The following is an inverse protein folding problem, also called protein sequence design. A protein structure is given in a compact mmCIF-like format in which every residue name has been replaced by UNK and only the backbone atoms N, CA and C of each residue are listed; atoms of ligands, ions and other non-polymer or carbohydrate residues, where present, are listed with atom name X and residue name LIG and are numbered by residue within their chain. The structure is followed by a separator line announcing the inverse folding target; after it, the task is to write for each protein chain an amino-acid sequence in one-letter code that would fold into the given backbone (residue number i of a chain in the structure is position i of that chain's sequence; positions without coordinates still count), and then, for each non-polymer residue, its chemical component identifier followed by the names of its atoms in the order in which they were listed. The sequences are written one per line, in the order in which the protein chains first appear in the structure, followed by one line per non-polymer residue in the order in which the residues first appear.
data_IF_852075227161
#
_entry.id   IF_852075227161
#
_cell.length_a   1.000
_cell.length_b   1.000
_cell.length_c   1.000
_cell.angle_alpha   90.00
_cell.angle_beta   90.00
_cell.angle_gamma   90.00
#
_symmetry.space_group_name_H-M   'P 1'
#
loop_
_entity.id
_entity.type
_entity.pdbx_description
1 polymer ?
#
# COMPACT_ATOMS: atom_id res chain seq x y z
N UNK A 1 -42.92 -16.26 2.36
CA UNK A 1 -42.60 -17.57 2.79
C UNK A 1 -41.12 -17.62 2.02
N UNK A 2 -41.48 -17.21 0.90
CA UNK A 2 -39.64 -17.73 -0.21
C UNK A 2 -38.76 -16.60 0.57
N UNK A 3 -39.15 -15.18 0.66
CA UNK A 3 -38.57 -14.60 0.84
C UNK A 3 -37.75 -14.64 2.60
N UNK A 4 -38.39 -14.87 3.09
CA UNK A 4 -38.11 -15.27 4.39
C UNK A 4 -37.40 -16.44 4.83
N UNK A 5 -37.11 -17.53 4.19
CA UNK A 5 -36.42 -18.91 3.72
C UNK A 5 -35.28 -18.28 3.50
N UNK A 6 -35.27 -17.26 2.25
CA UNK A 6 -34.02 -16.88 1.51
C UNK A 6 -33.84 -15.85 2.74
N UNK A 7 -33.95 -15.07 3.56
CA UNK A 7 -33.20 -14.15 4.75
C UNK A 7 -32.86 -15.03 5.21
N UNK A 8 -33.78 -16.20 5.76
CA UNK A 8 -33.21 -16.86 6.85
C UNK A 8 -31.89 -17.66 6.66
N UNK A 9 -32.23 -18.14 5.52
CA UNK A 9 -30.72 -18.96 4.79
C UNK A 9 -29.82 -17.96 4.54
N UNK A 10 -29.98 -16.57 4.38
CA UNK A 10 -28.75 -15.78 4.25
C UNK A 10 -28.28 -15.51 5.62
N UNK A 11 -28.89 -15.38 6.50
CA UNK A 11 -28.25 -14.93 7.93
C UNK A 11 -27.80 -16.52 8.50
N UNK A 12 -28.06 -17.57 7.97
CA UNK A 12 -27.60 -18.87 8.70
C UNK A 12 -26.22 -18.89 7.75
N UNK A 13 -26.33 -18.78 6.19
CA UNK A 13 -25.15 -19.42 5.01
C UNK A 13 -24.22 -18.49 4.64
N UNK A 14 -24.65 -16.63 5.05
CA UNK A 14 -23.78 -16.24 4.23
C UNK A 14 -24.07 -14.82 4.93
N UNK A 15 -23.07 -14.51 5.91
CA UNK A 15 -22.94 -13.51 6.70
C UNK A 15 -21.19 -13.27 5.62
N UNK A 16 -21.63 -13.16 4.18
CA UNK A 16 -20.66 -12.83 3.18
C UNK A 16 -20.13 -10.90 3.89
N UNK A 17 -21.31 -10.22 3.94
CA UNK A 17 -20.94 -8.67 3.98
C UNK A 17 -20.18 -8.91 4.87
N UNK A 18 -19.39 -9.70 5.70
CA UNK A 18 -18.09 -9.24 7.11
C UNK A 18 -17.34 -10.24 6.67
N UNK A 19 -16.37 -10.09 5.49
CA UNK A 19 -15.03 -10.06 5.40
C UNK A 19 -14.55 -9.18 5.98
N UNK A 20 -14.76 -8.83 7.77
CA UNK A 20 -14.28 -8.42 8.20
C UNK A 20 -12.42 -8.71 8.28
N UNK A 21 -11.73 -8.63 6.95
CA UNK A 21 -10.11 -7.60 6.87
C UNK A 21 -10.38 -7.47 8.29
N UNK A 22 -9.71 -7.62 9.09
CA UNK A 22 -8.74 -6.94 10.23
C UNK A 22 -8.10 -5.78 9.78
N UNK A 23 -8.41 -4.46 10.37
CA UNK A 23 -8.06 -3.49 9.59
C UNK A 23 -6.26 -3.28 10.50
N UNK A 24 -6.11 -4.08 11.17
CA UNK A 24 -4.89 -4.43 11.66
C UNK A 24 -3.69 -5.31 10.51
N UNK A 25 -4.46 -5.83 9.38
CA UNK A 25 -3.13 -5.91 8.49
C UNK A 25 -2.30 -5.22 7.92
N UNK A 26 -1.59 -4.31 8.60
CA UNK A 26 -0.49 -3.70 8.64
C UNK A 26 0.45 -4.26 7.60
N UNK A 27 0.21 -3.96 6.16
CA UNK A 27 0.88 -3.42 4.84
C UNK A 27 1.94 -4.13 4.32
N UNK A 28 2.54 -5.40 5.37
CA UNK A 28 3.69 -6.10 4.57
C UNK A 28 3.70 -7.18 3.68
N UNK A 29 2.26 -7.98 3.22
CA UNK A 29 2.16 -8.64 2.23
C UNK A 29 1.04 -8.56 1.92
N UNK A 30 0.40 -8.12 0.33
CA UNK A 30 -0.77 -8.05 0.07
C UNK A 30 -1.33 -9.90 -0.50
N UNK A 31 0.22 -10.26 -0.49
CA UNK A 31 -0.05 -12.08 -1.11
C UNK A 31 -0.31 -12.70 0.40
N UNK A 32 0.56 -12.68 1.53
CA UNK A 32 -0.05 -13.50 2.54
C UNK A 32 -1.42 -13.50 3.31
N UNK A 33 -1.94 -12.15 3.37
CA UNK A 33 -3.43 -11.84 3.55
C UNK A 33 -4.23 -12.30 2.95
N UNK A 34 -4.27 -12.51 1.46
CA UNK A 34 -4.86 -12.83 0.68
C UNK A 34 -5.18 -14.17 0.81
N UNK A 35 -3.73 -15.12 0.77
CA UNK A 35 -4.11 -16.33 1.37
C UNK A 35 -4.43 -16.57 2.75
N UNK A 36 -4.12 -15.86 3.53
CA UNK A 36 -4.97 -16.25 5.06
C UNK A 36 -6.32 -16.21 4.98
N UNK A 37 -7.21 -15.06 4.18
CA UNK A 37 -8.65 -14.96 3.97
C UNK A 37 -8.85 -16.19 2.87
N UNK A 38 -8.32 -16.91 1.87
CA UNK A 38 -8.85 -17.99 1.42
C UNK A 38 -8.80 -19.00 2.14
N UNK A 39 -7.53 -19.13 2.94
CA UNK A 39 -7.63 -20.21 3.88
C UNK A 39 -8.79 -20.33 4.88
N UNK A 40 -8.94 -19.28 6.05
CA UNK A 40 -10.04 -19.10 6.41
C UNK A 40 -11.31 -20.08 6.17
N UNK A 41 -11.56 -19.07 4.68
CA UNK A 41 -12.80 -19.70 3.45
C UNK A 41 -13.00 -20.94 3.29
N UNK A 42 -11.76 -21.59 2.89
CA UNK A 42 -12.18 -23.09 3.40
C UNK A 42 -12.03 -23.78 4.10
N UNK A 43 -11.01 -23.56 5.01
CA UNK A 43 -10.76 -24.36 6.40
C UNK A 43 -11.51 -24.46 7.41
N UNK A 44 -11.93 -23.40 7.55
CA UNK A 44 -13.03 -22.84 8.53
C UNK A 44 -14.35 -22.83 8.11
N UNK A 45 -14.58 -22.01 7.22
CA UNK A 45 -15.86 -21.17 6.91
C UNK A 45 -16.94 -22.90 6.18
N UNK A 46 -15.94 -22.93 5.61
CA UNK A 46 -17.04 -24.25 4.71
C UNK A 46 -17.25 -25.48 5.77
N UNK A 47 -16.37 -25.81 6.25
CA UNK A 47 -16.74 -27.37 7.05
C UNK A 47 -17.55 -26.69 8.12
N UNK A 48 -17.58 -25.61 8.84
CA UNK A 48 -18.18 -25.02 10.01
C UNK A 48 -19.94 -25.20 9.08
N UNK A 49 -19.95 -24.97 8.08
CA UNK A 49 -20.95 -24.46 7.22
C UNK A 49 -21.56 -26.03 6.87
N UNK A 50 -20.75 -26.83 6.21
CA UNK A 50 -21.59 -27.98 6.13
C UNK A 50 -21.53 -28.83 7.29
N UNK A 51 -20.94 -28.54 8.54
CA UNK A 51 -21.41 -29.54 10.07
C UNK A 51 -22.81 -29.12 10.42
N UNK A 52 -22.94 -27.46 10.44
CA UNK A 52 -23.93 -26.89 10.19
C UNK A 52 -25.32 -27.62 9.69
N UNK A 53 -25.26 -27.41 8.83
CA UNK A 53 -26.43 -28.42 7.54
C UNK A 53 -26.22 -29.80 8.51
N UNK A 54 -25.60 -30.53 8.63
CA UNK A 54 -25.42 -31.83 8.96
C UNK A 54 -26.25 -32.06 10.24
N UNK A 55 -25.95 -30.90 11.04
CA UNK A 55 -26.41 -31.25 11.98
C UNK A 55 -27.83 -31.05 12.41
N UNK A 56 -28.53 -29.83 11.52
CA UNK A 56 -29.66 -29.60 11.56
C UNK A 56 -30.58 -30.70 10.54
N UNK A 57 -30.18 -31.49 9.90
CA UNK A 57 -30.54 -32.77 9.27
C UNK A 57 -30.69 -33.57 9.91
N UNK A 58 -29.87 -33.64 11.13
CA UNK A 58 -29.53 -34.83 11.89
C UNK A 58 -30.82 -34.95 13.07
N UNK A 59 -30.77 -32.98 13.42
CA UNK A 59 -32.32 -32.90 14.17
C UNK A 59 -33.39 -33.41 13.84
N UNK A 60 -33.61 -32.43 12.37
CA UNK A 60 -34.55 -32.95 11.41
C UNK A 60 -34.93 -34.64 11.77
N UNK A 61 -34.50 -35.30 11.33
CA UNK A 61 -34.48 -36.72 11.32
C UNK A 61 -34.55 -37.65 12.71
N UNK A 62 -33.87 -37.04 13.88
CA UNK A 62 -34.25 -37.58 15.67
C UNK A 62 -35.67 -36.94 15.42
N UNK A 63 -36.55 -35.71 14.91
CA UNK A 63 -37.55 -35.41 15.37
C UNK A 63 -38.85 -36.03 14.61
N UNK A 64 -38.65 -36.86 13.62
CA UNK A 64 -39.55 -37.52 12.62
C UNK A 64 -39.30 -38.65 12.63
N UNK A 65 -38.33 -39.39 12.89
CA UNK A 65 -38.39 -41.22 13.29
C UNK A 65 -38.21 -41.77 14.24
N UNK A 66 -39.25 -41.83 15.04
CA UNK A 66 -39.42 -42.48 16.75
C UNK A 66 -38.96 -43.47 16.94
N UNK A 67 -38.38 -44.54 16.02
CA UNK A 67 -38.39 -45.85 16.42
C UNK A 67 -36.98 -46.68 15.11
N UNK A 68 -36.22 -45.77 14.45
CA UNK A 68 -35.28 -46.34 14.14
C UNK A 68 -33.97 -46.07 14.79
N UNK A 69 -33.41 -47.34 14.47
CA UNK A 69 -32.22 -47.76 15.22
C UNK A 69 -30.75 -47.23 13.97
N UNK A 70 -30.67 -45.30 14.33
CA UNK A 70 -29.90 -44.64 13.79
C UNK A 70 -28.47 -45.59 12.98
N UNK A 71 -28.24 -45.87 11.81
CA UNK A 71 -26.91 -46.13 11.44
C UNK A 71 -25.98 -45.36 11.40
N UNK A 72 -25.10 -45.06 12.38
CA UNK A 72 -23.79 -44.57 12.11
C UNK A 72 -23.39 -44.39 11.04
N UNK A 73 -22.58 -45.49 10.45
CA UNK A 73 -22.73 -46.07 8.96
C UNK A 73 -22.89 -45.16 7.86
N UNK A 74 -23.71 -45.29 7.62
CA UNK A 74 -24.68 -44.87 6.61
C UNK A 74 -24.99 -43.35 6.68
N UNK A 75 -25.01 -42.65 7.85
CA UNK A 75 -24.76 -40.94 7.68
C UNK A 75 -23.56 -40.90 7.67
N UNK A 76 -22.42 -41.86 8.25
CA UNK A 76 -20.96 -41.24 7.80
C UNK A 76 -20.70 -41.22 6.27
N UNK A 77 -21.13 -42.13 5.53
CA UNK A 77 -21.09 -42.39 4.17
C UNK A 77 -21.68 -41.68 3.17
N UNK A 78 -23.35 -41.39 3.77
CA UNK A 78 -23.68 -40.37 3.04
C UNK A 78 -22.86 -38.77 3.44
N UNK A 79 -22.82 -38.57 4.47
CA UNK A 79 -21.69 -37.19 5.01
C UNK A 79 -20.42 -36.97 3.87
N UNK A 80 -19.86 -38.25 3.62
CA UNK A 80 -18.58 -38.17 2.77
C UNK A 80 -18.98 -37.79 1.14
N UNK A 81 -20.24 -38.38 0.82
CA UNK A 81 -20.54 -38.64 -0.82
C UNK A 81 -20.66 -36.54 -0.90
N UNK A 82 -22.19 -36.51 0.47
CA UNK A 82 -22.53 -35.16 0.17
C UNK A 82 -21.62 -34.26 0.20
N UNK A 83 -20.35 -33.61 1.03
CA UNK A 83 -19.49 -33.15 0.87
C UNK A 83 -18.95 -32.47 -0.27
N UNK A 84 -18.40 -33.84 -0.68
CA UNK A 84 -17.63 -32.91 -2.32
C UNK A 84 -18.54 -32.38 -3.16
N UNK A 85 -20.03 -33.17 -3.29
CA UNK A 85 -20.80 -32.60 -4.21
C UNK A 85 -21.20 -31.30 -4.01
N UNK A 86 -21.15 -30.52 -2.69
CA UNK A 86 -21.34 -29.31 -1.86
C UNK A 86 -20.44 -28.45 -2.30
N UNK A 87 -19.21 -28.89 -1.94
CA UNK A 87 -17.65 -28.55 -2.85
C UNK A 87 -18.21 -28.20 -4.16
N UNK A 88 -18.05 -28.81 -4.78
CA UNK A 88 -17.56 -28.64 -6.18
C UNK A 88 -19.15 -27.76 -7.01
N UNK A 89 -20.82 -28.62 -6.63
CA UNK A 89 -21.69 -27.89 -7.24
C UNK A 89 -22.09 -26.23 -6.49
N UNK A 90 -21.71 -25.98 -5.04
CA UNK A 90 -22.38 -24.70 -4.12
C UNK A 90 -20.94 -23.89 -3.82
N UNK A 91 -20.27 -24.64 -3.00
CA UNK A 91 -18.86 -23.66 -2.60
C UNK A 91 -18.13 -23.42 -3.42
N UNK A 92 -17.84 -24.08 -4.16
CA UNK A 92 -16.85 -23.49 -5.91
C UNK A 92 -17.95 -22.25 -6.44
N UNK A 93 -18.77 -22.91 -6.87
CA UNK A 93 -18.97 -21.45 -7.95
C UNK A 93 -19.70 -20.15 -7.00
N UNK A 94 -19.79 -20.01 -5.88
CA UNK A 94 -19.89 -19.13 -5.02
C UNK A 94 -18.63 -18.48 -4.81
N UNK A 95 -17.18 -18.78 -4.64
CA UNK A 95 -16.25 -18.64 -4.22
C UNK A 95 -15.30 -18.23 -5.70
N UNK A 96 -15.68 -18.60 -6.70
CA UNK A 96 -15.39 -17.79 -8.09
C UNK A 96 -16.29 -16.30 -8.28
N UNK A 97 -17.31 -17.08 -8.16
CA UNK A 97 -18.37 -15.65 -8.42
C UNK A 97 -18.59 -14.21 -7.57
N UNK A 98 -18.54 -14.68 -6.47
CA UNK A 98 -18.55 -13.58 -5.38
C UNK A 98 -17.94 -13.40 -4.45
N UNK A 99 -17.31 -14.58 -4.09
CA UNK A 99 -15.97 -14.35 -2.82
C UNK A 99 -14.27 -13.81 -3.55
N UNK A 100 -14.10 -14.31 -4.70
CA UNK A 100 -12.86 -14.10 -5.57
C UNK A 100 -13.17 -12.64 -5.61
N UNK A 101 -14.11 -12.48 -6.42
CA UNK A 101 -14.40 -10.82 -7.50
C UNK A 101 -14.09 -9.41 -5.86
N UNK A 102 -14.87 -9.94 -4.64
CA UNK A 102 -14.77 -8.66 -3.40
C UNK A 102 -13.68 -8.80 -2.98
N UNK A 103 -12.99 -9.86 -2.96
CA UNK A 103 -11.66 -9.75 -2.24
C UNK A 103 -10.72 -9.11 -3.32
N UNK A 104 -10.62 -9.51 -4.33
CA UNK A 104 -9.70 -8.43 -5.22
C UNK A 104 -10.30 -6.55 -5.59
N UNK A 105 -12.04 -6.25 -5.55
CA UNK A 105 -12.11 -5.32 -5.48
C UNK A 105 -11.72 -4.31 -3.99
N UNK A 106 -11.34 -5.03 -2.84
CA UNK A 106 -10.94 -4.56 -1.68
C UNK A 106 -9.49 -3.93 -1.82
N UNK A 107 -8.92 -5.27 -2.50
CA UNK A 107 -7.38 -4.84 -2.40
C UNK A 107 -7.20 -3.71 -3.66
N UNK A 108 -8.09 -3.75 -4.73
CA UNK A 108 -7.56 -2.43 -5.64
C UNK A 108 -7.77 -1.18 -4.67
N UNK A 109 -8.97 -1.20 -4.28
CA UNK A 109 -9.34 -0.09 -3.41
C UNK A 109 -8.36 0.14 -2.18
N UNK A 110 -8.06 -0.87 -1.70
CA UNK A 110 -6.53 -0.54 -0.88
C UNK A 110 -5.49 0.11 -1.30
N UNK A 111 -5.06 -0.25 -2.57
CA UNK A 111 -4.03 0.13 -3.14
C UNK A 111 -3.89 1.37 -4.01
N UNK A 112 -5.18 1.84 -4.36
CA UNK A 112 -5.79 2.87 -4.83
C UNK A 112 -6.32 4.15 -3.64
N UNK A 113 -6.46 3.60 -2.18
CA UNK A 113 -6.12 5.04 -1.40
C UNK A 113 -4.51 5.38 -0.97
N UNK A 114 -3.42 3.97 -0.85
CA UNK A 114 -2.36 3.78 -0.58
C UNK A 114 -2.01 4.91 -1.83
N UNK A 115 -1.77 4.56 -3.21
CA UNK A 115 -1.06 5.16 -3.87
C UNK A 115 -1.63 6.67 -3.86
N UNK A 116 -3.18 7.60 -3.85
CA UNK A 116 -3.33 8.72 -3.29
C UNK A 116 -2.86 9.52 -2.44
N UNK A 117 -2.72 8.47 -1.01
CA UNK A 117 -1.54 9.29 0.11
C UNK A 117 -0.34 9.29 -0.22
N UNK A 118 0.76 8.69 -0.74
CA UNK A 118 1.58 8.98 -1.32
C UNK A 118 2.01 10.17 -2.44
N UNK A 119 0.61 9.69 -3.36
CA UNK A 119 0.88 10.88 -4.11
C UNK A 119 0.65 12.58 -3.54
N UNK A 120 -0.31 12.76 -2.34
CA UNK A 120 -0.71 14.09 -1.89
C UNK A 120 0.69 14.45 -0.97
N UNK A 121 1.52 12.83 -0.03
CA UNK A 121 2.82 13.22 0.51
C UNK A 121 3.77 13.93 -0.37
N UNK A 122 3.95 13.50 -1.64
CA UNK A 122 4.89 13.39 -3.24
C UNK A 122 4.45 14.71 -3.27
N UNK A 123 3.05 15.42 -3.22
CA UNK A 123 2.65 17.06 -3.62
C UNK A 123 2.91 17.96 -2.47
N UNK A 124 3.33 17.28 -1.67
CA UNK A 124 3.24 18.39 -0.18
C UNK A 124 4.92 18.53 0.21
N UNK A 125 5.66 17.35 0.35
CA UNK A 125 6.98 17.50 0.10
C UNK A 125 7.75 18.39 -1.48
N UNK A 126 8.94 18.94 -0.67
CA UNK A 126 9.82 19.82 -1.35
C UNK A 126 10.62 18.70 -2.47
N UNK A 127 10.57 19.23 -3.76
CA UNK A 127 11.13 18.61 -4.76
C UNK A 127 13.01 18.58 -4.89
N UNK A 128 13.02 17.29 -5.09
CA UNK A 128 14.39 16.69 -4.35
C UNK A 128 15.50 17.62 -4.80
N UNK A 129 15.93 18.72 -5.88
CA UNK A 129 16.57 19.67 -5.85
C UNK A 129 16.63 20.39 -4.87
N UNK A 130 15.40 21.25 -4.72
CA UNK A 130 15.44 22.02 -3.61
C UNK A 130 15.87 21.57 -2.23
N UNK A 131 15.42 20.00 -2.05
CA UNK A 131 15.77 19.85 -0.58
C UNK A 131 17.60 19.49 -0.69
N UNK A 132 18.24 19.28 -1.67
CA UNK A 132 19.33 19.31 -2.25
C UNK A 132 20.36 20.85 -1.30
N UNK A 133 19.47 21.99 -2.27
CA UNK A 133 19.58 23.05 -1.98
C UNK A 133 19.45 23.75 -0.44
N UNK A 134 18.67 22.86 0.34
CA UNK A 134 18.12 23.17 1.48
C UNK A 134 19.87 22.44 2.51
N UNK A 135 19.72 21.27 2.24
CA UNK A 135 20.86 21.01 3.00
C UNK A 135 22.16 21.16 2.44
N UNK A 136 22.60 21.53 1.19
CA UNK A 136 23.88 22.23 1.06
C UNK A 136 24.13 23.33 1.45
N UNK A 137 22.76 24.17 1.84
CA UNK A 137 23.17 25.63 3.17
C UNK A 137 23.25 25.50 4.20
N UNK A 138 22.15 24.40 4.79
CA UNK A 138 22.52 23.47 6.27
C UNK A 138 24.04 23.39 6.60
N UNK A 139 24.41 22.39 5.69
CA UNK A 139 25.95 22.00 5.84
C UNK A 139 26.78 23.14 5.81
N UNK A 140 26.94 24.35 5.21
CA UNK A 140 27.47 25.40 4.64
C UNK A 140 27.46 25.94 5.93
N UNK A 141 26.27 26.09 6.64
CA UNK A 141 26.36 27.04 7.98
C UNK A 141 26.43 26.23 9.24
N UNK A 142 26.36 24.95 9.00
CA UNK A 142 26.82 24.04 10.27
C UNK A 142 28.67 24.12 10.43
N UNK A 143 29.16 23.98 9.07
CA UNK A 143 30.68 24.12 8.99
C UNK A 143 30.89 22.06 8.81
N UNK A 144 29.65 21.39 8.76
CA UNK A 144 30.20 19.75 8.62
C UNK A 144 31.21 19.62 7.26
N UNK A 145 31.14 20.32 6.24
CA UNK A 145 31.21 20.11 4.91
C UNK A 145 31.02 18.57 4.26
N UNK A 146 30.05 17.92 4.68
CA UNK A 146 29.06 16.73 4.18
C UNK A 146 29.22 16.84 2.78
N UNK A 147 29.30 17.61 1.97
CA UNK A 147 29.08 18.13 0.40
C UNK A 147 30.44 17.07 -0.18
N UNK A 148 31.52 16.91 0.28
CA UNK A 148 32.65 16.13 -0.12
C UNK A 148 32.54 14.91 -0.20
N UNK A 149 31.69 14.38 0.81
CA UNK A 149 31.22 13.06 1.08
C UNK A 149 30.07 12.18 1.19
N UNK A 150 29.15 13.17 0.59
CA UNK A 150 28.06 12.95 0.36
C UNK A 150 27.38 11.06 0.10
N UNK A 151 28.42 10.50 -0.39
CA UNK A 151 27.28 9.42 -0.86
C UNK A 151 27.47 8.68 0.61
N UNK A 152 28.75 8.75 1.63
CA UNK A 152 28.34 8.42 3.39
C UNK A 152 26.85 8.99 4.23
N UNK A 153 26.72 10.10 3.48
CA UNK A 153 25.36 10.67 4.27
C UNK A 153 24.08 10.21 3.59
N UNK A 154 24.32 10.02 1.99
CA UNK A 154 22.58 9.39 1.17
C UNK A 154 21.67 8.80 2.50
N UNK A 155 22.20 8.18 3.08
CA UNK A 155 21.37 7.10 3.89
C UNK A 155 20.57 7.88 4.72
N UNK A 156 21.49 8.68 5.54
CA UNK A 156 20.74 9.78 6.47
C UNK A 156 20.05 10.51 5.88
N UNK A 157 19.89 10.75 5.13
CA UNK A 157 19.22 11.98 4.15
C UNK A 157 18.15 11.22 3.34
N UNK A 158 17.66 9.90 2.93
CA UNK A 158 16.80 9.03 3.03
C UNK A 158 16.33 9.24 4.14
N UNK A 159 16.70 9.21 5.86
CA UNK A 159 15.78 8.74 6.70
C UNK A 159 15.25 10.29 6.79
N UNK A 160 15.83 11.19 6.58
CA UNK A 160 15.57 12.43 6.86
C UNK A 160 14.27 12.92 6.24
N UNK A 161 14.73 12.97 4.84
CA UNK A 161 13.35 13.48 4.21
C UNK A 161 12.66 12.55 3.44
N UNK A 162 12.48 10.93 3.57
CA UNK A 162 12.03 9.83 2.72
C UNK A 162 12.25 9.86 1.61
N UNK A 163 13.00 10.09 0.92
CA UNK A 163 13.81 10.35 -0.47
C UNK A 163 14.49 9.28 -0.82
N UNK A 164 14.36 8.76 -1.98
CA UNK A 164 15.40 7.65 -2.86
C UNK A 164 17.17 8.52 -2.96
N UNK A 165 17.62 7.47 -1.95
CA UNK A 165 19.19 7.79 -2.02
C UNK A 165 19.52 8.54 -3.32
N UNK A 166 19.27 7.61 -4.35
CA UNK A 166 19.85 7.54 -6.18
C UNK A 166 19.14 8.70 -6.71
N UNK A 167 17.79 9.22 -6.69
CA UNK A 167 17.65 10.82 -7.20
C UNK A 167 17.76 11.48 -6.20
N UNK A 168 18.13 11.36 -5.09
CA UNK A 168 19.15 12.73 -4.06
C UNK A 168 20.47 12.68 -5.13
N UNK A 169 21.27 11.84 -4.99
CA UNK A 169 22.46 11.85 -5.64
C UNK A 169 22.56 12.31 -7.12
N UNK A 170 21.33 11.93 -7.67
CA UNK A 170 21.18 12.57 -8.97
C UNK A 170 20.89 14.06 -9.48
N UNK A 171 20.38 14.52 -8.23
CA UNK A 171 20.16 16.03 -7.84
C UNK A 171 21.82 16.76 -7.29
N UNK A 172 22.09 16.31 -6.64
CA UNK A 172 23.13 16.74 -6.16
C UNK A 172 24.34 16.47 -6.90
N UNK A 173 24.52 15.74 -8.33
CA UNK A 173 25.77 15.14 -9.15
C UNK A 173 25.32 16.67 -10.12
N UNK A 174 24.15 16.79 -9.97
CA UNK A 174 23.27 17.84 -11.40
C UNK A 174 23.99 18.92 -10.58
N UNK A 175 23.72 20.27 -9.31
CA UNK A 175 24.47 21.19 -8.65
C UNK A 175 25.89 21.09 -8.55
N UNK A 176 26.62 20.31 -7.99
CA UNK A 176 27.88 20.25 -7.82
C UNK A 176 28.91 19.09 -8.35
N UNK A 177 28.31 18.26 -9.26
CA UNK A 177 29.16 18.00 -10.31
C UNK A 177 29.97 18.67 -12.20
N UNK A 178 30.05 17.69 -12.94
CA UNK A 178 30.83 18.50 -13.68
C UNK A 178 30.26 19.49 -14.30
N UNK A 179 30.82 21.02 -14.64
CA UNK A 179 29.98 22.30 -15.01
C UNK A 179 29.48 22.16 -16.46
N UNK A 180 30.23 20.99 -16.92
CA UNK A 180 29.58 20.73 -18.41
C UNK A 180 28.64 20.76 -18.87
N UNK A 181 27.92 19.80 -17.62
CA UNK A 181 26.45 19.55 -17.92
C UNK A 181 24.87 20.90 -17.12
N UNK A 182 25.70 21.49 -16.60
CA UNK A 182 25.37 22.38 -16.28
C UNK A 182 25.17 23.54 -16.96
N UNK A 183 26.12 24.01 -17.65
CA UNK A 183 26.39 25.08 -19.19
C UNK A 183 25.67 24.77 -20.31
N UNK A 184 24.94 23.45 -20.46
CA UNK A 184 24.34 22.64 -21.45
C UNK A 184 22.34 23.14 -21.46
N UNK A 185 22.47 23.40 -19.97
CA UNK A 185 20.92 23.96 -19.89
C UNK A 185 20.39 25.35 -20.72
N UNK A 186 19.58 25.05 -21.49
CA UNK A 186 18.89 25.87 -22.43
C UNK A 186 17.29 25.46 -22.18
N UNK A 187 16.32 26.81 -21.98
CA UNK A 187 14.86 26.87 -22.15
C UNK A 187 14.51 26.35 -20.82
N UNK A 188 13.25 25.54 -21.07
CA UNK A 188 12.83 24.90 -20.15
C UNK A 188 13.44 24.78 -19.07
N UNK A 189 14.70 23.51 -19.15
CA UNK A 189 15.53 23.28 -17.86
C UNK A 189 16.32 24.21 -17.57
N UNK A 190 16.43 25.49 -17.74
CA UNK A 190 16.62 26.36 -17.22
C UNK A 190 15.58 27.13 -15.65
N UNK A 191 14.23 27.52 -16.65
CA UNK A 191 13.58 27.54 -16.37
C UNK A 191 13.49 26.82 -15.10
N UNK A 192 12.99 25.45 -15.32
CA UNK A 192 13.17 24.23 -13.65
C UNK A 192 13.66 24.78 -12.93
N UNK A 193 14.97 24.49 -13.19
CA UNK A 193 16.11 25.30 -11.75
C UNK A 193 16.11 26.23 -11.29
N UNK A 194 15.65 27.72 -12.05
CA UNK A 194 15.70 28.80 -11.56
C UNK A 194 14.36 28.55 -10.53
N UNK A 195 12.95 28.29 -10.61
CA UNK A 195 12.19 27.68 -9.75
C UNK A 195 12.45 26.63 -8.63
N UNK A 196 13.37 25.74 -8.62
CA UNK A 196 14.03 25.40 -7.31
C UNK A 196 15.04 26.03 -6.95
N UNK A 197 15.55 26.91 -6.98
CA UNK A 197 16.37 28.07 -5.85
C UNK A 197 15.09 28.99 -5.62
N UNK A 198 14.40 29.37 -6.32
CA UNK A 198 13.33 30.31 -6.30
C UNK A 198 12.42 29.90 -4.94
N UNK A 199 12.13 28.14 -5.15
CA UNK A 199 11.56 27.44 -3.86
C UNK A 199 12.21 27.79 -2.10
N UNK A 200 13.63 26.99 -2.89
CA UNK A 200 14.52 27.39 -1.57
C UNK A 200 14.74 28.74 -0.56
N UNK A 201 14.56 29.68 -1.68
CA UNK A 201 14.94 30.93 -1.16
C UNK A 201 13.53 31.06 0.18
N UNK A 202 12.43 30.91 -0.50
CA UNK A 202 10.52 31.04 0.24
C UNK A 202 10.96 30.42 1.47
N UNK A 203 11.81 28.96 1.41
CA UNK A 203 11.68 28.22 2.40
C UNK A 203 12.89 28.70 3.93
N UNK A 204 13.68 29.30 3.29
CA UNK A 204 14.84 30.14 4.18
C UNK A 204 13.84 31.49 4.95
N UNK A 205 13.45 31.61 3.93
CA UNK A 205 12.27 33.49 4.42
C UNK A 205 11.49 32.91 5.18
N UNK A 206 10.70 31.76 4.80
CA UNK A 206 9.90 31.15 5.88
C UNK A 206 10.31 30.56 7.42
N UNK A 207 11.84 30.71 7.50
CA UNK A 207 12.37 30.49 8.28
C UNK A 207 13.06 31.59 9.32
N UNK A 208 12.69 32.60 8.76
CA UNK A 208 13.76 33.78 9.08
C UNK A 208 14.93 33.69 8.99
N UNK A 209 15.56 32.71 7.90
CA UNK A 209 17.22 32.51 8.13
C UNK A 209 17.99 33.49 6.68
N UNK A 210 18.45 34.30 7.68
CA UNK A 210 19.16 35.37 6.39
C UNK A 210 20.25 34.78 6.20
N UNK A 211 21.15 33.69 6.97
CA UNK A 211 22.58 33.42 6.57
C UNK A 211 22.52 32.62 5.40
N UNK A 212 21.02 32.04 4.86
CA UNK A 212 21.04 31.21 3.67
C UNK A 212 20.91 32.09 2.41
N UNK A 213 20.60 33.02 2.36
CA UNK A 213 20.36 33.95 0.96
C UNK A 213 22.12 34.33 0.25
N UNK A 214 22.52 34.62 1.00
CA UNK A 214 24.05 34.90 0.43
C UNK A 214 24.95 33.43 -0.01
N UNK A 215 24.73 32.21 0.59
CA UNK A 215 24.63 31.12 -0.01
C UNK A 215 24.57 30.41 -0.73
N UNK A 216 23.39 30.87 -1.17
CA UNK A 216 21.94 30.10 -1.91
C UNK A 216 22.74 30.86 -3.45
N UNK A 217 22.99 32.04 -3.33
CA UNK A 217 23.36 33.36 -4.85
C UNK A 217 24.61 33.43 -4.92
N UNK A 218 25.69 32.85 -4.05
CA UNK A 218 26.81 31.78 -4.30
C UNK A 218 27.21 30.90 -5.25
N UNK A 219 26.01 30.22 -5.02
CA UNK A 219 25.52 28.29 -5.70
C UNK A 219 24.52 28.91 -6.95
N UNK A 220 23.89 29.83 -7.19
CA UNK A 220 22.95 30.07 -8.10
C UNK A 220 24.24 31.09 -9.08
N UNK A 221 24.78 31.49 -8.77
CA UNK A 221 25.53 32.29 -9.62
C UNK A 221 26.97 31.34 -10.04
N UNK A 222 27.45 30.03 -9.14
CA UNK A 222 28.30 29.37 -9.74
C UNK A 222 27.03 28.51 -11.19
N UNK A 223 25.92 28.15 -10.59
CA UNK A 223 25.58 27.31 -11.66
C UNK A 223 25.26 27.90 -13.01
N UNK A 224 24.78 29.47 -13.24
CA UNK A 224 24.90 30.36 -14.15
C UNK A 224 25.89 31.00 -14.93
N UNK A 225 26.99 31.12 -13.98
CA UNK A 225 28.29 31.87 -14.61
C UNK A 225 29.12 31.40 -15.49
N UNK A 226 28.98 30.56 -16.64
CA UNK A 226 29.45 30.26 -17.45
C UNK A 226 28.53 30.59 -19.12
N UNK A 227 28.23 31.48 -19.32
CA UNK A 227 27.25 31.49 -20.59
C UNK A 227 27.49 33.06 -21.14
N UNK A 228 29.02 33.31 -21.16
CA UNK A 228 29.10 34.35 -21.46
C UNK A 228 30.38 33.50 -22.79
#
# INVERSE_FOLDING_TARGET
MKDLMLKVFSLLLFDCNVVIIPAHCKEHNNHSSRWILISRYWFRRVPLHFTAISLLGLLGLALFVRSCSIHPAAITISSLIAFPILILSFYTPQFTAIFLPELYKVQQKQLEQHSTELEKCRKTQLPNPTLVLIWYVLDKTSGINAVKHFDDYTGLLNQLFGVDPRSLKTSMEFFFGSSRKRNQLKGRARTELENRFAEAYQFFEALHFEKAVPILQELETKCFSKMD
#
